data_IF_539070054597
#
_entry.id   IF_539070054597
#
_cell.length_a   1.000
_cell.length_b   1.000
_cell.length_c   1.000
_cell.angle_alpha   90.00
_cell.angle_beta   90.00
_cell.angle_gamma   90.00
#
_symmetry.space_group_name_H-M   'P 1'
#
loop_
_entity.id
_entity.type
_entity.pdbx_description
1 polymer ?
#
# COMPACT_ATOMS: atom_id res chain seq x y z
N UNK A 1 23.40 9.30 19.96
CA UNK A 1 23.19 7.50 20.47
C UNK A 1 22.36 6.94 19.40
N UNK A 2 22.27 5.85 18.73
CA UNK A 2 21.95 4.96 18.11
C UNK A 2 21.20 4.21 19.06
N UNK A 3 19.73 3.76 18.81
CA UNK A 3 19.23 2.79 19.53
C UNK A 3 19.56 1.39 19.18
N UNK A 4 19.91 0.21 19.88
CA UNK A 4 21.21 -0.91 19.23
C UNK A 4 19.93 -1.91 18.86
N UNK A 5 20.45 -2.58 17.70
CA UNK A 5 19.67 -3.96 17.14
C UNK A 5 20.06 -4.61 17.77
N UNK A 6 18.40 -5.11 18.55
CA UNK A 6 18.49 -6.72 19.66
C UNK A 6 18.28 -7.86 18.51
N UNK A 7 19.86 -8.20 19.28
CA UNK A 7 19.80 -9.98 18.18
C UNK A 7 18.92 -11.03 19.22
N UNK A 8 18.05 -11.47 19.63
CA UNK A 8 18.11 -13.07 20.74
C UNK A 8 19.24 -13.47 20.56
N UNK A 9 20.18 -13.68 20.99
CA UNK A 9 20.61 -15.17 21.00
C UNK A 9 20.20 -16.74 21.60
N UNK A 10 19.85 -17.17 21.00
CA UNK A 10 20.21 -18.72 21.16
C UNK A 10 20.54 -19.35 20.07
N UNK A 11 21.64 -19.46 20.00
CA UNK A 11 22.62 -20.58 19.61
C UNK A 11 23.07 -21.24 20.46
N UNK A 12 21.97 -22.36 20.62
CA UNK A 12 22.69 -23.74 21.29
C UNK A 12 23.67 -24.56 20.65
N UNK A 13 24.81 -23.95 20.58
CA UNK A 13 25.88 -24.86 19.80
C UNK A 13 26.02 -26.38 21.09
N UNK A 14 25.74 -27.39 19.90
CA UNK A 14 25.76 -28.98 20.70
C UNK A 14 26.82 -29.21 19.81
N UNK A 15 28.50 -28.74 21.12
CA UNK A 15 29.32 -30.05 20.79
C UNK A 15 29.29 -31.13 21.37
N UNK A 16 29.51 -32.33 20.53
CA UNK A 16 30.00 -33.42 19.92
C UNK A 16 31.30 -33.89 20.72
N UNK A 17 31.86 -33.66 21.72
CA UNK A 17 32.93 -34.00 22.38
C UNK A 17 32.97 -35.87 21.80
N UNK A 18 33.32 -36.49 21.21
CA UNK A 18 33.95 -38.10 21.34
C UNK A 18 34.99 -38.09 21.52
N UNK A 19 34.99 -37.87 23.00
CA UNK A 19 36.32 -38.71 23.81
C UNK A 19 35.78 -40.22 24.21
N UNK A 20 36.59 -41.14 23.30
CA UNK A 20 36.31 -42.72 23.27
C UNK A 20 36.94 -42.97 24.68
N UNK A 21 35.89 -43.58 25.45
CA UNK A 21 35.97 -44.51 26.59
C UNK A 21 35.18 -45.46 26.84
N UNK A 22 35.27 -46.86 26.69
CA UNK A 22 34.24 -47.54 26.55
C UNK A 22 34.60 -48.25 28.02
N UNK A 23 33.09 -47.75 28.61
CA UNK A 23 32.30 -49.08 30.03
C UNK A 23 31.39 -47.93 30.36
N UNK A 24 30.28 -48.61 29.76
CA UNK A 24 29.03 -48.43 30.95
C UNK A 24 27.35 -48.40 29.87
N UNK A 25 26.91 -49.64 30.28
CA UNK A 25 25.65 -50.30 30.23
C UNK A 25 24.74 -50.14 30.89
N UNK A 26 23.08 -49.67 30.79
CA UNK A 26 22.31 -49.86 31.48
C UNK A 26 21.88 -48.75 32.30
N UNK A 27 20.96 -47.75 31.71
CA UNK A 27 19.84 -47.37 32.23
C UNK A 27 18.60 -46.48 31.62
N UNK A 28 17.32 -46.49 31.64
CA UNK A 28 16.27 -45.40 31.40
C UNK A 28 16.00 -45.73 29.56
N UNK A 29 14.74 -46.80 29.39
CA UNK A 29 13.85 -46.43 28.71
C UNK A 29 12.96 -45.53 29.16
N UNK A 30 12.05 -44.31 28.16
CA UNK A 30 11.04 -43.34 28.30
C UNK A 30 11.38 -42.29 28.35
N UNK A 31 11.76 -41.98 27.77
CA UNK A 31 12.04 -40.60 26.87
C UNK A 31 12.48 -39.91 25.52
N UNK A 32 11.27 -40.55 24.74
CA UNK A 32 10.63 -40.63 22.99
C UNK A 32 9.32 -40.33 22.50
N UNK A 33 8.60 -39.59 23.80
CA UNK A 33 7.12 -39.54 22.94
C UNK A 33 6.58 -38.14 23.58
N UNK A 34 7.31 -37.13 23.29
CA UNK A 34 6.81 -36.09 23.61
C UNK A 34 7.85 -34.78 22.76
N UNK A 35 8.09 -34.71 21.33
CA UNK A 35 8.68 -33.57 21.00
C UNK A 35 8.19 -33.91 19.09
N UNK A 36 6.62 -33.84 18.90
CA UNK A 36 6.45 -34.08 17.41
C UNK A 36 5.28 -32.70 17.99
N UNK A 37 5.07 -31.94 18.17
CA UNK A 37 4.06 -31.03 17.99
C UNK A 37 4.26 -29.95 18.57
N UNK A 38 5.51 -29.19 18.01
CA UNK A 38 5.04 -27.63 17.67
C UNK A 38 6.41 -27.09 16.76
N UNK A 39 5.56 -27.48 15.37
CA UNK A 39 6.31 -26.66 13.85
C UNK A 39 5.13 -26.52 13.36
N UNK A 40 4.00 -26.47 13.72
CA UNK A 40 2.38 -26.42 12.24
C UNK A 40 1.66 -25.24 12.89
N UNK A 41 1.83 -24.14 14.47
CA UNK A 41 0.78 -23.29 14.55
C UNK A 41 2.01 -22.05 14.31
N UNK A 42 2.36 -21.98 13.44
CA UNK A 42 2.87 -20.64 12.89
C UNK A 42 1.53 -19.78 12.91
N UNK A 43 0.50 -19.31 12.89
CA UNK A 43 -0.54 -18.56 12.36
C UNK A 43 -0.12 -17.58 13.40
N UNK A 44 1.52 -16.88 12.58
CA UNK A 44 1.60 -15.47 13.11
C UNK A 44 0.12 -14.41 12.60
N UNK A 45 -0.41 -14.20 13.60
CA UNK A 45 -1.62 -13.51 13.95
C UNK A 45 -0.95 -11.99 13.28
N UNK A 46 -1.65 -11.34 11.82
CA UNK A 46 -1.06 -10.47 11.21
C UNK A 46 -1.73 -9.41 11.93
N UNK A 47 -1.01 -8.43 12.49
CA UNK A 47 -1.78 -7.40 13.00
C UNK A 47 -2.51 -6.47 12.54
N UNK A 48 -3.79 -6.19 12.77
CA UNK A 48 -4.80 -5.32 11.58
C UNK A 48 -4.32 -4.54 11.09
N UNK A 49 -3.21 -3.87 11.35
CA UNK A 49 -2.18 -2.66 10.84
C UNK A 49 -1.37 -3.79 9.71
N UNK A 50 -1.08 -4.62 9.41
CA UNK A 50 -0.45 -5.05 8.20
C UNK A 50 -0.44 -3.82 7.02
N UNK A 51 0.38 -4.03 6.52
CA UNK A 51 1.77 -2.86 5.64
C UNK A 51 0.36 -3.04 4.47
N UNK A 52 0.17 -1.96 3.70
CA UNK A 52 -0.79 -2.51 2.37
C UNK A 52 0.41 -1.68 1.43
N UNK A 53 0.19 -1.92 0.12
CA UNK A 53 0.92 -1.65 -1.01
C UNK A 53 -0.28 -1.33 -1.88
N UNK A 54 -0.02 0.12 -2.64
CA UNK A 54 -0.92 0.85 -4.08
C UNK A 54 -0.18 0.68 -4.53
N UNK A 55 -1.00 0.23 -6.27
CA UNK A 55 -0.42 0.03 -7.22
C UNK A 55 -1.42 0.78 -8.16
N UNK A 56 -0.77 1.61 -8.35
CA UNK A 56 -1.35 2.65 -10.11
C UNK A 56 -1.04 1.85 -11.24
N UNK A 57 -2.38 1.51 -11.69
CA UNK A 57 -1.32 0.58 -13.37
C UNK A 57 -2.04 0.82 -14.24
N UNK A 58 -1.47 0.93 -15.51
CA UNK A 58 -2.27 1.09 -16.46
C UNK A 58 -2.15 -0.73 -17.06
N UNK A 59 -3.41 -0.78 -17.02
CA UNK A 59 -3.66 -2.34 -17.77
C UNK A 59 -3.81 -2.24 -19.35
N UNK A 60 -3.28 -3.29 -19.89
CA UNK A 60 -3.67 -3.65 -21.40
C UNK A 60 -4.37 -4.74 -22.00
N UNK A 61 -5.13 -4.95 -22.83
CA UNK A 61 -5.45 -5.93 -23.22
C UNK A 61 -4.37 -5.77 -24.70
N UNK A 62 -5.43 -6.69 -25.75
CA UNK A 62 -4.49 -7.04 -27.24
C UNK A 62 -5.84 -7.36 -28.44
N UNK A 63 -5.73 -6.04 -29.04
CA UNK A 63 -6.89 -6.06 -30.29
C UNK A 63 -6.20 -5.55 -31.83
N UNK A 64 -6.31 -6.25 -32.55
CA UNK A 64 -6.07 -7.07 -33.31
C UNK A 64 -4.39 -6.56 -33.79
N UNK A 65 -4.00 -7.31 -32.87
CA UNK A 65 -2.34 -7.28 -33.19
C UNK A 65 -1.76 -6.56 -32.38
N UNK A 66 -2.37 -4.58 -32.18
CA UNK A 66 -2.01 -4.15 -31.11
C UNK A 66 -2.16 -3.67 -29.40
N UNK A 67 -1.50 -3.32 -28.69
CA UNK A 67 -1.84 -2.81 -26.89
C UNK A 67 -2.92 -1.91 -27.17
N UNK A 68 -4.19 -2.19 -26.63
CA UNK A 68 -5.23 -1.17 -26.06
C UNK A 68 -5.65 -1.22 -24.87
N UNK A 69 -5.51 0.06 -24.03
CA UNK A 69 -6.15 0.49 -22.68
C UNK A 69 -7.16 0.06 -22.34
N UNK A 70 -6.95 -0.24 -21.02
CA UNK A 70 -8.59 -0.67 -20.44
C UNK A 70 -8.59 0.04 -19.38
N UNK A 71 -9.46 0.63 -18.34
CA UNK A 71 -9.61 1.28 -17.24
C UNK A 71 -8.49 1.03 -16.29
N UNK A 72 -8.21 2.25 -15.81
CA UNK A 72 -7.39 2.05 -14.87
C UNK A 72 -7.37 1.42 -13.60
N UNK A 73 -6.25 0.67 -13.03
CA UNK A 73 -6.89 -0.32 -12.29
C UNK A 73 -6.04 0.96 -10.47
N UNK A 74 -6.35 0.76 -9.49
CA UNK A 74 -5.89 0.42 -8.55
C UNK A 74 -5.56 -1.02 -7.75
N UNK A 75 -4.50 -1.69 -7.77
CA UNK A 75 -4.23 -2.72 -7.21
C UNK A 75 -4.14 -2.57 -5.52
N UNK A 76 -4.81 -3.38 -4.62
CA UNK A 76 -4.43 -3.21 -3.49
C UNK A 76 -3.93 -4.64 -3.13
N UNK A 77 -2.68 -4.53 -2.25
CA UNK A 77 -1.79 -5.82 -1.29
C UNK A 77 -2.13 -5.23 -0.59
N UNK A 78 -2.65 -6.27 0.58
CA UNK A 78 -2.70 -6.39 1.70
C UNK A 78 -1.72 -7.41 2.55
N UNK A 79 -1.70 -7.29 3.24
CA UNK A 79 0.33 -8.76 3.88
C UNK A 79 -1.07 -9.35 4.63
N UNK A 80 -1.29 -10.81 4.60
CA UNK A 80 -1.96 -11.76 5.63
C UNK A 80 -1.45 -12.90 5.62
N UNK A 81 -1.20 -13.70 7.13
CA UNK A 81 -0.25 -14.40 7.54
C UNK A 81 0.14 -15.72 6.39
N UNK A 82 -1.18 -16.02 4.88
CA UNK A 82 -0.38 -16.39 4.74
C UNK A 82 0.32 -16.14 3.18
N UNK A 83 0.72 -14.81 3.10
CA UNK A 83 0.69 -14.15 2.08
C UNK A 83 0.46 -12.76 2.17
N UNK A 84 -0.14 -12.64 0.71
CA UNK A 84 -0.78 -11.12 0.14
C UNK A 84 -1.78 -11.66 -0.65
N UNK A 85 -3.11 -10.73 0.26
CA UNK A 85 -4.49 -10.70 -0.57
C UNK A 85 -4.25 -9.65 -1.45
N UNK A 86 -4.46 -10.00 -2.78
CA UNK A 86 -5.05 -8.66 -4.21
C UNK A 86 -5.97 -8.39 -4.17
N UNK A 87 -6.71 -7.85 -4.27
CA UNK A 87 -7.91 -6.37 -4.21
C UNK A 87 -7.64 -5.76 -5.98
N UNK A 88 -8.52 -5.56 -6.57
CA UNK A 88 -8.69 -4.18 -7.26
C UNK A 88 -9.68 -3.42 -7.44
N UNK A 89 -9.69 -1.78 -7.68
CA UNK A 89 -10.70 -0.94 -7.91
C UNK A 89 -10.14 -0.28 -9.31
N UNK A 90 -11.38 -0.55 -10.18
CA UNK A 90 -11.06 0.23 -11.61
C UNK A 90 -12.31 2.04 -11.67
N UNK A 91 -11.45 2.82 -12.71
CA UNK A 91 -12.03 3.64 -12.88
C UNK A 91 -11.70 3.88 -14.36
N UNK A 92 -13.44 3.79 -14.80
CA UNK A 92 -13.91 3.55 -16.56
C UNK A 92 -13.25 5.20 -17.32
N UNK A 93 -13.16 6.11 -16.19
CA UNK A 93 -13.30 7.26 -16.35
C UNK A 93 -11.60 7.81 -16.92
N UNK A 94 -10.45 7.00 -16.65
CA UNK A 94 -9.25 6.45 -16.94
C UNK A 94 -8.74 5.49 -17.48
N UNK A 95 -7.54 5.37 -18.30
CA UNK A 95 -7.00 4.36 -18.50
C UNK A 95 -5.95 4.35 -18.09
N UNK A 96 -5.31 4.72 -17.51
CA UNK A 96 -4.00 4.90 -16.19
C UNK A 96 -4.35 5.97 -14.63
N UNK A 97 -4.09 5.08 -13.80
CA UNK A 97 -3.85 6.06 -12.48
C UNK A 97 -1.67 6.52 -12.55
N UNK A 98 -1.50 7.76 -12.43
CA UNK A 98 -0.10 8.32 -12.45
C UNK A 98 0.11 8.00 -11.20
N UNK A 99 -0.84 7.88 -10.01
CA UNK A 99 0.00 8.05 -8.73
C UNK A 99 -1.60 7.77 -8.22
N UNK A 100 -1.07 6.90 -6.44
CA UNK A 100 -2.31 7.00 -5.68
C UNK A 100 -1.70 7.22 -4.56
N UNK A 101 -2.00 7.34 -3.29
CA UNK A 101 -2.01 8.33 -1.76
C UNK A 101 -2.71 7.56 -0.84
N UNK A 102 -2.39 7.06 -0.03
CA UNK A 102 -3.66 7.60 1.18
C UNK A 102 -3.78 8.37 1.34
N UNK A 103 -4.93 9.07 2.24
CA UNK A 103 -5.46 10.08 2.50
C UNK A 103 -5.77 10.57 3.81
N UNK A 104 -6.03 11.29 4.08
CA UNK A 104 -6.52 11.33 5.83
C UNK A 104 -5.73 12.21 7.07
N UNK A 105 -6.25 12.45 8.01
CA UNK A 105 -6.23 13.50 9.18
C UNK A 105 -5.33 12.48 10.40
N UNK A 106 -4.51 13.18 10.95
CA UNK A 106 -4.24 12.97 12.40
C UNK A 106 -3.41 11.65 12.39
N UNK A 107 -3.09 10.69 11.48
CA UNK A 107 -2.80 9.11 11.22
C UNK A 107 -4.17 8.17 10.87
N UNK A 108 -5.09 8.83 11.04
CA UNK A 108 -6.31 8.24 10.38
C UNK A 108 -6.14 8.35 9.17
N UNK A 109 -6.16 7.04 8.38
CA UNK A 109 -6.83 7.01 6.86
C UNK A 109 -8.30 7.06 6.59
N UNK A 110 -8.39 8.10 5.84
CA UNK A 110 -9.85 7.92 5.51
C UNK A 110 -10.32 7.94 4.12
N UNK A 111 -9.01 7.51 2.99
CA UNK A 111 -9.31 6.87 1.93
C UNK A 111 -8.08 6.95 1.23
N UNK A 112 -8.20 6.94 -0.08
CA UNK A 112 -7.16 7.06 -1.13
C UNK A 112 -7.40 7.62 -2.22
N UNK A 113 -6.47 8.51 -2.60
CA UNK A 113 -6.41 9.68 -3.62
C UNK A 113 -5.92 9.22 -5.01
N UNK A 114 -6.67 8.88 -6.11
CA UNK A 114 -5.73 8.84 -7.10
C UNK A 114 -5.92 9.86 -8.41
N UNK A 115 -4.65 9.74 -9.02
CA UNK A 115 -4.87 10.65 -10.74
C UNK A 115 -4.76 10.07 -11.17
N UNK A 116 -6.01 10.59 -12.51
CA UNK A 116 -6.36 10.19 -13.70
C UNK A 116 -5.48 10.95 -14.78
N UNK A 117 -5.01 9.59 -14.99
CA UNK A 117 -3.73 10.18 -16.64
C UNK A 117 -4.33 10.36 -17.87
N UNK A 118 -5.82 10.43 -18.29
CA UNK A 118 -6.50 10.52 -19.11
C UNK A 118 -7.65 11.58 -19.33
N UNK A 119 -8.45 11.54 -17.97
CA UNK A 119 -9.41 12.33 -17.89
C UNK A 119 -8.28 13.23 -16.53
N UNK A 120 -7.93 14.76 -16.89
CA UNK A 120 -7.63 15.19 -16.02
C UNK A 120 -8.04 15.58 -14.30
N UNK A 121 -8.54 14.39 -13.61
CA UNK A 121 -9.16 13.81 -12.58
C UNK A 121 -8.75 13.49 -11.07
N UNK A 122 -8.77 13.63 -9.98
CA UNK A 122 -8.36 13.84 -8.55
C UNK A 122 -9.65 12.92 -8.42
N UNK A 123 -9.48 11.66 -7.69
CA UNK A 123 -10.61 11.32 -7.11
C UNK A 123 -10.17 10.44 -5.68
N UNK A 124 -10.95 10.92 -4.61
CA UNK A 124 -10.65 10.08 -3.31
C UNK A 124 -11.82 9.20 -3.07
N UNK A 125 -11.21 7.88 -3.02
CA UNK A 125 -12.22 6.18 -2.84
C UNK A 125 -11.91 6.01 -1.54
N UNK A 126 -13.38 5.87 -0.78
CA UNK A 126 -13.24 5.34 0.21
C UNK A 126 -13.35 3.96 0.15
N UNK A 127 -13.04 3.41 1.50
CA UNK A 127 -12.70 1.79 1.83
C UNK A 127 -13.98 0.74 1.01
N UNK A 128 -15.12 1.42 0.75
CA UNK A 128 -16.45 0.60 0.23
C UNK A 128 -16.21 0.65 -1.06
N UNK A 129 -15.29 1.08 -1.80
CA UNK A 129 -15.35 1.38 -3.32
C UNK A 129 -15.53 2.41 -3.62
N UNK A 130 -16.61 3.19 -3.31
CA UNK A 130 -17.43 4.66 -3.96
C UNK A 130 -16.35 5.68 -3.97
N UNK A 131 -16.67 6.55 -4.89
CA UNK A 131 -15.46 7.63 -5.16
C UNK A 131 -16.07 8.69 -5.27
N UNK A 132 -15.69 10.17 -4.78
CA UNK A 132 -15.66 10.89 -4.95
C UNK A 132 -14.70 11.99 -6.06
N UNK A 133 -15.40 12.61 -7.13
CA UNK A 133 -14.29 13.40 -7.74
C UNK A 133 -14.56 14.93 -7.16
N UNK A 134 -12.97 15.18 -6.72
CA UNK A 134 -12.01 16.24 -6.32
C UNK A 134 -11.89 17.43 -6.85
N UNK A 135 -11.39 17.25 -7.98
CA UNK A 135 -11.27 18.27 -8.94
C UNK A 135 -11.26 17.78 -10.49
N UNK A 136 -11.69 17.89 -11.46
CA UNK A 136 -12.13 17.60 -12.76
C UNK A 136 -11.51 19.21 -13.68
N UNK A 137 -10.65 18.88 -14.41
CA UNK A 137 -10.10 19.77 -15.47
C UNK A 137 -9.57 19.60 -16.72
N UNK A 138 -9.93 21.20 -17.18
CA UNK A 138 -9.67 20.59 -19.26
C UNK A 138 -8.82 21.85 -19.33
N UNK A 139 -7.82 21.64 -20.00
CA UNK A 139 -6.12 22.50 -19.82
C UNK A 139 -6.80 22.95 -21.48
N UNK A 140 -7.43 22.75 -22.03
CA UNK A 140 -7.64 23.17 -23.41
C UNK A 140 -6.38 22.30 -24.33
N UNK A 141 -5.59 21.63 -24.26
CA UNK A 141 -4.52 20.70 -24.98
C UNK A 141 -5.51 20.00 -25.18
N UNK A 142 -4.06 19.08 -26.14
CA UNK A 142 -4.51 17.79 -26.87
C UNK A 142 -5.32 16.65 -25.61
N UNK A 143 -4.45 16.67 -24.41
CA UNK A 143 -4.39 15.52 -23.52
C UNK A 143 -4.95 17.00 -21.90
N UNK A 144 -5.78 16.77 -21.13
CA UNK A 144 -5.61 17.15 -19.67
C UNK A 144 -5.52 15.82 -18.65
N UNK A 145 -4.02 15.76 -18.39
CA UNK A 145 -3.69 15.24 -17.03
C UNK A 145 -2.85 15.17 -15.96
N UNK A 146 -3.31 14.59 -14.74
CA UNK A 146 -3.03 14.76 -13.36
C UNK A 146 -1.65 14.40 -13.60
N UNK A 147 -0.67 14.75 -13.33
CA UNK A 147 1.03 14.29 -13.37
C UNK A 147 1.19 13.79 -11.78
N UNK A 148 1.29 14.72 -10.71
CA UNK A 148 1.68 14.04 -9.70
C UNK A 148 0.81 14.79 -8.53
N UNK A 149 0.64 14.48 -6.70
CA UNK A 149 0.55 15.18 -5.61
C UNK A 149 1.07 14.97 -4.67
N UNK A 150 1.31 16.07 -4.31
CA UNK A 150 1.63 15.47 -2.54
C UNK A 150 0.65 15.77 -1.45
N UNK A 151 0.52 15.23 -0.38
CA UNK A 151 0.02 15.30 0.87
C UNK A 151 0.06 16.29 2.04
N UNK A 152 -0.31 17.20 2.64
CA UNK A 152 0.08 17.65 3.71
C UNK A 152 -0.67 18.63 4.55
N UNK A 153 -0.40 19.06 5.62
CA UNK A 153 -1.01 20.24 6.38
C UNK A 153 -0.08 21.35 5.76
N UNK A 154 -0.40 21.62 4.20
CA UNK A 154 0.17 23.09 3.48
C UNK A 154 0.29 24.29 4.45
N UNK A 155 -1.00 24.83 5.27
CA UNK A 155 -1.48 25.70 5.61
C UNK A 155 -1.58 26.20 6.85
N UNK A 156 -1.05 24.79 7.94
CA UNK A 156 -0.87 24.73 9.10
C UNK A 156 -2.40 24.56 10.48
N UNK A 157 -3.43 24.44 9.32
CA UNK A 157 -4.33 24.14 10.18
C UNK A 157 -5.01 23.28 10.36
N UNK A 158 -3.97 22.58 10.57
CA UNK A 158 -3.91 20.64 11.04
C UNK A 158 -4.91 20.01 9.85
N UNK A 159 -5.27 20.05 9.00
CA UNK A 159 -5.56 19.56 7.89
C UNK A 159 -5.15 18.87 6.60
N UNK A 160 -4.91 18.49 6.26
CA UNK A 160 -4.30 18.08 5.35
C UNK A 160 -5.13 18.32 3.37
N UNK A 161 -3.79 19.29 3.05
CA UNK A 161 -4.19 19.73 1.76
C UNK A 161 -3.64 18.72 0.37
N UNK A 162 -3.82 19.19 -0.95
CA UNK A 162 -3.44 18.40 -1.86
C UNK A 162 -3.03 19.43 -2.54
N UNK A 163 -1.76 19.10 -2.85
CA UNK A 163 -1.18 19.84 -3.89
C UNK A 163 -0.87 19.17 -5.08
N UNK A 164 -1.83 19.64 -6.59
CA UNK A 164 -1.28 18.59 -7.36
C UNK A 164 -1.04 19.45 -8.38
N UNK A 165 -0.27 18.90 -9.24
CA UNK A 165 0.56 19.59 -10.54
C UNK A 165 0.11 18.36 -12.09
N UNK A 166 -0.07 19.13 -12.81
CA UNK A 166 -0.59 18.50 -13.61
C UNK A 166 0.49 18.22 -15.27
N UNK A 167 0.35 17.71 -16.07
CA UNK A 167 1.19 17.39 -17.41
C UNK A 167 1.16 18.32 -17.87
N UNK A 168 -0.36 18.47 -18.59
CA UNK A 168 -0.43 19.53 -19.71
C UNK A 168 -0.96 20.79 -19.25
N UNK A 169 -0.08 22.26 -20.17
CA UNK A 169 -0.17 23.55 -19.35
C UNK A 169 0.27 24.14 -18.13
N UNK A 170 1.13 23.13 -17.38
CA UNK A 170 1.75 23.30 -16.23
C UNK A 170 0.89 23.98 -14.96
N UNK A 171 -0.40 23.53 -14.90
CA UNK A 171 -1.59 24.05 -13.90
C UNK A 171 -1.07 23.49 -12.55
N UNK A 172 -0.89 24.10 -11.43
CA UNK A 172 -0.74 23.72 -10.23
C UNK A 172 -2.08 24.05 -9.30
N UNK A 173 -2.80 23.47 -8.71
CA UNK A 173 -3.78 23.33 -7.97
C UNK A 173 -3.60 22.82 -6.42
N UNK A 174 -4.02 23.76 -5.49
CA UNK A 174 -4.17 22.92 -4.03
C UNK A 174 -6.03 23.02 -3.78
N UNK A 175 -6.20 21.40 -3.57
CA UNK A 175 -7.43 20.78 -2.90
C UNK A 175 -7.34 20.81 -1.44
N UNK A 176 -8.84 21.23 -0.85
CA UNK A 176 -8.83 21.34 0.47
C UNK A 176 -10.17 20.94 0.55
N UNK A 177 -10.14 20.01 2.51
CA UNK A 177 -11.91 20.07 3.03
C UNK A 177 -12.09 21.22 3.15
N UNK A 178 -13.29 21.44 3.06
CA UNK A 178 -13.89 22.66 3.50
C UNK A 178 -13.99 22.32 4.84
N UNK A 179 -14.19 21.28 5.86
CA UNK A 179 -14.03 20.72 7.03
C UNK A 179 -15.60 19.91 7.03
N UNK A 180 -16.47 19.39 6.26
CA UNK A 180 -17.46 18.89 6.32
C UNK A 180 -16.72 17.83 4.98
N UNK A 181 -18.17 17.38 4.04
CA UNK A 181 -17.88 16.16 3.00
C UNK A 181 -17.23 16.91 1.79
N UNK A 182 -17.11 18.04 1.62
CA UNK A 182 -16.79 18.97 0.70
C UNK A 182 -15.01 19.67 0.35
N UNK A 183 -14.63 19.68 -1.06
CA UNK A 183 -13.78 19.96 -1.07
C UNK A 183 -13.54 21.45 -1.85
N UNK A 184 -12.76 22.11 -1.74
CA UNK A 184 -12.66 23.66 -2.53
C UNK A 184 -11.45 23.14 -3.37
N UNK A 185 -11.11 24.19 -4.78
CA UNK A 185 -9.89 23.59 -5.51
C UNK A 185 -9.70 24.87 -5.27
N UNK A 186 -7.95 25.34 -5.57
CA UNK A 186 -7.52 26.71 -5.89
C UNK A 186 -6.17 26.74 -6.79
N UNK A 187 -6.38 26.86 -7.93
CA UNK A 187 -5.61 27.04 -9.23
C UNK A 187 -4.64 28.02 -8.88
N UNK A 188 -3.44 27.83 -9.18
CA UNK A 188 -2.23 29.17 -9.01
C UNK A 188 -2.09 29.48 -10.48
#
# INVERSE_FOLDING_TARGET
>A
MPPGLHIPGQLAVVSFANMWTPRQLVALPVFAMALIVSACDRTVAIPDDAPSLLLALAVLDTEDGAPRPLPARLGILTQTADGWDHRFIEDSESNVFHKALSYGAAGEVTGVLTLGGTEAVVKLWARDGSAQSLWEADFGGAFSRMRDAEIGDIYGDGNPAIAVATHDQGVVAVIRSDGGEGFTVHEL
#
